data_IF_827321492868
#
_entry.id   IF_827321492868
#
_cell.length_a   1.000
_cell.length_b   1.000
_cell.length_c   1.000
_cell.angle_alpha   90.00
_cell.angle_beta   90.00
_cell.angle_gamma   90.00
#
_symmetry.space_group_name_H-M   'P 1'
#
loop_
_entity.id
_entity.type
_entity.pdbx_description
1 polymer ?
#
# COMPACT_ATOMS: atom_id res chain seq x y z
N UNK A 1 -4.82 -19.38 -38.96
CA UNK A 1 -4.39 -18.38 -38.20
C UNK A 1 -3.01 -18.66 -37.57
N UNK A 2 -3.10 -20.01 -36.80
CA UNK A 2 -1.70 -20.15 -36.10
C UNK A 2 -0.38 -20.60 -36.97
N UNK A 3 -0.48 -21.08 -38.16
CA UNK A 3 0.89 -21.23 -38.56
C UNK A 3 1.54 -19.62 -39.67
N UNK A 4 0.66 -19.03 -40.02
CA UNK A 4 1.30 -17.53 -40.06
C UNK A 4 2.27 -16.25 -39.09
N UNK A 5 1.89 -16.42 -37.88
CA UNK A 5 2.51 -16.37 -36.78
C UNK A 5 3.60 -16.86 -36.51
N UNK A 6 3.92 -18.02 -36.77
CA UNK A 6 5.00 -18.59 -37.15
C UNK A 6 5.95 -18.57 -37.92
N UNK A 7 5.80 -18.30 -39.27
CA UNK A 7 6.70 -17.60 -39.81
C UNK A 7 7.03 -16.28 -39.54
N UNK A 8 6.38 -15.58 -39.40
CA UNK A 8 6.81 -14.11 -38.83
C UNK A 8 7.61 -13.88 -37.78
N UNK A 9 7.89 -15.36 -36.90
CA UNK A 9 9.13 -15.05 -35.80
C UNK A 9 10.26 -15.21 -36.71
N UNK A 10 10.62 -15.66 -37.54
CA UNK A 10 12.25 -16.02 -37.94
C UNK A 10 12.63 -14.54 -38.53
N UNK A 11 11.69 -13.34 -38.69
CA UNK A 11 12.51 -11.87 -39.02
C UNK A 11 12.58 -11.00 -37.60
N UNK A 12 11.79 -11.97 -36.47
CA UNK A 12 12.18 -10.66 -35.40
C UNK A 12 14.22 -10.79 -34.58
N UNK A 13 14.55 -9.52 -34.49
CA UNK A 13 15.65 -9.48 -33.92
C UNK A 13 15.46 -10.08 -32.25
N UNK A 14 16.63 -10.56 -31.52
CA UNK A 14 16.36 -11.06 -30.37
C UNK A 14 15.82 -10.41 -29.25
N UNK A 15 15.47 -8.94 -28.98
CA UNK A 15 14.86 -8.23 -28.14
C UNK A 15 13.55 -8.21 -28.89
N UNK A 16 13.07 -7.96 -30.15
CA UNK A 16 11.59 -8.34 -30.68
C UNK A 16 10.81 -9.34 -29.94
N UNK A 17 11.94 -10.70 -30.33
CA UNK A 17 11.54 -11.75 -29.78
C UNK A 17 10.88 -11.62 -28.06
N UNK A 18 11.82 -11.09 -27.33
CA UNK A 18 11.52 -10.74 -26.21
C UNK A 18 10.78 -10.25 -25.62
N UNK A 19 10.75 -8.74 -26.33
CA UNK A 19 9.50 -7.84 -26.48
C UNK A 19 7.81 -8.79 -26.52
N UNK A 20 7.76 -9.73 -27.51
CA UNK A 20 6.53 -10.31 -27.38
C UNK A 20 5.96 -10.85 -26.68
N UNK A 21 7.38 -12.05 -25.69
CA UNK A 21 7.29 -12.89 -24.88
C UNK A 21 6.84 -11.75 -23.55
N UNK A 22 7.10 -10.75 -23.43
CA UNK A 22 6.99 -10.12 -22.25
C UNK A 22 5.52 -9.64 -22.32
N UNK A 23 4.83 -9.01 -23.71
CA UNK A 23 3.57 -9.11 -23.86
C UNK A 23 3.04 -10.37 -23.44
N UNK A 24 3.30 -11.61 -23.90
CA UNK A 24 2.58 -12.76 -23.48
C UNK A 24 2.48 -12.78 -22.11
N UNK A 25 3.43 -12.59 -21.22
CA UNK A 25 3.55 -12.93 -20.19
C UNK A 25 2.73 -11.89 -18.92
N UNK A 26 2.43 -10.21 -19.56
CA UNK A 26 1.90 -8.95 -19.02
C UNK A 26 0.12 -9.77 -18.84
N UNK A 27 -0.32 -10.27 -20.48
CA UNK A 27 -1.48 -10.44 -20.63
C UNK A 27 -1.81 -11.60 -20.21
N UNK A 28 -1.21 -13.04 -19.78
CA UNK A 28 -1.24 -14.44 -18.61
C UNK A 28 -1.47 -13.57 -17.31
N UNK A 29 -0.71 -13.03 -16.82
CA UNK A 29 -0.63 -12.22 -15.51
C UNK A 29 -1.94 -11.27 -15.02
N UNK A 30 -2.62 -10.33 -16.13
CA UNK A 30 -4.00 -9.53 -16.27
C UNK A 30 -4.95 -10.90 -15.87
N UNK A 31 -5.04 -12.06 -16.97
CA UNK A 31 -5.75 -12.66 -16.51
C UNK A 31 -5.80 -13.40 -14.87
N UNK A 32 -4.71 -13.99 -14.89
CA UNK A 32 -4.47 -14.95 -13.41
C UNK A 32 -3.25 -14.67 -12.94
N UNK A 33 -3.17 -13.57 -12.13
CA UNK A 33 -2.17 -12.60 -11.35
C UNK A 33 -1.49 -13.50 -10.22
N UNK A 34 -2.14 -14.91 -9.97
CA UNK A 34 -1.54 -15.75 -8.89
C UNK A 34 -0.23 -16.85 -9.61
N UNK A 35 -0.10 -16.98 -10.88
CA UNK A 35 1.34 -17.42 -11.63
C UNK A 35 2.70 -17.04 -11.39
N UNK A 36 2.63 -17.12 -9.97
CA UNK A 36 3.91 -16.48 -9.49
C UNK A 36 5.47 -16.84 -10.03
N UNK A 37 5.39 -17.91 -10.65
CA UNK A 37 6.80 -18.51 -12.09
C UNK A 37 6.68 -17.57 -13.04
N UNK A 38 5.58 -16.73 -13.37
CA UNK A 38 5.53 -16.03 -14.30
C UNK A 38 5.94 -14.42 -14.17
N UNK A 39 5.94 -14.48 -12.86
CA UNK A 39 6.20 -13.03 -11.98
C UNK A 39 7.92 -12.54 -12.61
N UNK A 40 8.68 -13.92 -12.15
CA UNK A 40 9.91 -13.62 -11.92
C UNK A 40 10.76 -13.55 -13.41
N UNK A 41 9.73 -14.65 -14.50
CA UNK A 41 10.15 -14.58 -15.82
C UNK A 41 9.89 -13.22 -16.33
N UNK A 42 8.37 -12.34 -16.37
CA UNK A 42 8.36 -11.09 -16.95
C UNK A 42 9.56 -10.05 -16.10
N UNK A 43 9.93 -10.10 -14.72
CA UNK A 43 10.83 -9.22 -14.05
C UNK A 43 12.13 -9.22 -14.97
N UNK A 44 12.31 -10.57 -15.05
CA UNK A 44 14.08 -10.26 -15.80
C UNK A 44 13.77 -10.36 -17.01
N UNK A 45 12.81 -10.53 -17.98
CA UNK A 45 12.36 -10.04 -19.33
C UNK A 45 12.62 -8.05 -19.69
N UNK A 46 12.01 -7.71 -18.58
CA UNK A 46 11.85 -6.41 -18.39
C UNK A 46 13.61 -5.82 -18.21
N UNK A 47 13.67 -6.34 -17.50
CA UNK A 47 15.38 -5.50 -16.86
C UNK A 47 15.86 -5.66 -18.17
N UNK A 48 15.99 -7.51 -19.14
CA UNK A 48 16.93 -7.65 -20.37
C UNK A 48 16.56 -6.36 -21.19
N UNK A 49 15.08 -5.97 -21.54
CA UNK A 49 14.43 -5.18 -22.68
C UNK A 49 14.62 -3.58 -22.05
N UNK A 50 14.93 -3.06 -20.85
CA UNK A 50 15.07 -1.72 -20.05
C UNK A 50 15.91 -1.02 -21.00
N UNK A 51 17.03 -1.50 -21.76
CA UNK A 51 17.72 -0.07 -22.84
C UNK A 51 16.97 -0.51 -23.75
N UNK A 52 16.26 -1.17 -24.08
CA UNK A 52 15.24 -0.91 -25.71
C UNK A 52 14.04 -0.08 -25.59
N UNK A 53 13.17 -0.54 -24.67
CA UNK A 53 12.04 0.78 -24.65
C UNK A 53 12.54 1.58 -23.43
N UNK A 54 11.51 2.69 -24.94
CA UNK A 54 11.45 3.78 -23.87
C UNK A 54 10.61 4.13 -22.87
N UNK A 55 10.99 5.13 -21.82
CA UNK A 55 10.32 5.23 -20.40
C UNK A 55 8.71 4.63 -20.38
N UNK A 56 8.16 5.63 -21.32
CA UNK A 56 6.87 5.00 -21.14
C UNK A 56 6.07 4.09 -21.49
N UNK A 57 6.60 2.78 -21.93
CA UNK A 57 6.67 1.33 -21.90
C UNK A 57 7.52 0.78 -20.99
N UNK A 58 8.65 0.94 -20.27
CA UNK A 58 9.27 0.72 -19.46
C UNK A 58 8.34 0.93 -17.90
N UNK A 59 7.07 2.08 -17.27
CA UNK A 59 7.14 2.69 -16.77
C UNK A 59 5.80 1.44 -16.70
N UNK A 60 4.79 1.22 -17.72
CA UNK A 60 3.68 0.39 -17.65
C UNK A 60 4.05 -0.83 -17.50
N UNK A 61 4.63 -1.28 -18.53
CA UNK A 61 5.17 -3.18 -17.94
C UNK A 61 5.80 -3.15 -15.99
N UNK A 62 6.17 -2.03 -15.66
CA UNK A 62 6.81 -1.97 -14.46
C UNK A 62 5.18 -1.67 -13.61
N UNK A 63 4.52 -0.77 -13.67
CA UNK A 63 3.60 -0.33 -12.78
C UNK A 63 2.43 -1.86 -13.21
N UNK A 64 2.43 -2.70 -14.03
CA UNK A 64 1.50 -3.75 -14.13
C UNK A 64 2.24 -4.89 -13.52
N UNK A 65 3.82 -5.06 -13.52
CA UNK A 65 4.43 -5.93 -13.00
C UNK A 65 3.79 -5.59 -10.86
N UNK A 66 4.34 -4.71 -11.07
CA UNK A 66 3.36 -4.29 -9.17
C UNK A 66 2.55 -4.42 -8.67
N UNK A 67 1.55 -3.97 -9.86
CA UNK A 67 -0.25 -4.47 -9.57
C UNK A 67 -0.04 -5.73 -9.12
N UNK A 68 0.87 -6.49 -9.81
CA UNK A 68 0.65 -8.12 -9.85
C UNK A 68 1.49 -8.42 -8.68
N UNK A 69 2.40 -7.83 -8.06
CA UNK A 69 2.99 -7.81 -6.75
C UNK A 69 1.76 -7.86 -5.57
N UNK A 70 1.43 -6.40 -6.07
CA UNK A 70 0.55 -6.10 -4.70
C UNK A 70 -0.55 -6.90 -4.42
N UNK A 71 -0.93 -7.65 -5.90
CA UNK A 71 -2.23 -8.48 -5.38
C UNK A 71 -1.93 -9.95 -4.82
N UNK A 72 -0.41 -10.38 -5.25
CA UNK A 72 -0.01 -11.19 -4.75
C UNK A 72 0.15 -11.21 -3.04
N UNK A 73 0.39 -10.43 -2.93
CA UNK A 73 0.85 -9.69 -0.98
C UNK A 73 -0.45 -9.52 -0.38
N UNK A 74 -1.48 -8.91 -1.20
CA UNK A 74 -3.00 -9.06 -0.87
C UNK A 74 -3.45 -10.18 -0.51
N UNK A 75 -3.14 -11.62 -1.57
CA UNK A 75 -3.36 -12.90 -1.06
C UNK A 75 -2.78 -13.38 -0.44
N UNK A 76 -1.57 -13.21 0.58
CA UNK A 76 -0.85 -13.51 1.49
C UNK A 76 0.66 -13.62 1.44
N UNK A 77 0.96 -13.75 -0.21
CA UNK A 77 2.15 -13.79 -1.21
C UNK A 77 3.34 -12.59 -0.14
N UNK A 78 3.64 -12.68 1.39
CA UNK A 78 4.67 -11.46 1.28
C UNK A 78 5.73 -11.33 1.01
N UNK A 79 6.74 -12.56 0.44
CA UNK A 79 7.84 -12.67 -0.31
C UNK A 79 8.19 -11.43 -1.23
N UNK A 80 7.07 -11.16 -1.70
CA UNK A 80 7.41 -10.56 -3.03
C UNK A 80 6.98 -8.75 -2.17
N UNK A 81 6.95 -8.36 -1.06
CA UNK A 81 7.29 -7.13 -0.21
C UNK A 81 8.37 -6.08 -0.83
N UNK A 82 9.81 -7.25 -0.87
CA UNK A 82 10.98 -6.84 -0.87
C UNK A 82 11.06 -6.37 -2.42
N UNK A 83 10.87 -7.50 -3.20
CA UNK A 83 10.45 -7.26 -5.16
C UNK A 83 9.96 -6.12 -5.35
N UNK A 84 8.71 -6.12 -4.92
CA UNK A 84 8.25 -4.32 -5.09
C UNK A 84 8.94 -3.81 -4.81
N UNK A 85 9.35 -3.54 -3.31
CA UNK A 85 10.12 -2.37 -3.25
C UNK A 85 11.61 -2.14 -4.11
N UNK A 86 11.98 -3.09 -4.03
CA UNK A 86 12.97 -2.85 -5.33
C UNK A 86 12.77 -2.29 -6.55
N UNK A 87 11.76 -3.07 -6.63
CA UNK A 87 11.12 -2.58 -8.19
C UNK A 87 10.62 -1.37 -8.42
N UNK A 88 10.17 -0.70 -7.45
CA UNK A 88 9.70 1.08 -6.98
C UNK A 88 11.78 2.14 -6.71
N UNK A 89 11.95 1.46 -6.44
CA UNK A 89 13.74 1.51 -6.48
C UNK A 89 14.32 2.12 -7.52
N UNK A 90 14.13 0.94 -8.23
CA UNK A 90 14.99 0.70 -10.28
C UNK A 90 13.82 1.67 -10.85
N UNK A 91 12.71 1.89 -10.86
CA UNK A 91 11.77 2.48 -11.60
C UNK A 91 12.21 4.78 -10.96
N UNK A 92 12.15 4.67 -9.55
CA UNK A 92 12.83 5.70 -8.82
C UNK A 92 14.34 6.26 -9.64
N UNK A 93 15.61 5.19 -9.67
CA UNK A 93 16.34 5.75 -10.25
C UNK A 93 15.88 5.75 -11.56
N UNK A 94 15.62 5.11 -12.59
CA UNK A 94 15.24 5.75 -13.58
C UNK A 94 14.35 6.69 -14.36
N UNK A 95 14.05 7.42 -13.28
CA UNK A 95 13.38 8.76 -13.02
C UNK A 95 11.52 8.55 -14.06
N UNK A 96 11.64 7.42 -13.85
CA UNK A 96 10.02 7.07 -14.48
C UNK A 96 9.16 7.32 -14.32
N UNK A 97 8.53 7.85 -12.89
CA UNK A 97 7.30 8.41 -12.41
C UNK A 97 7.48 9.98 -12.74
N UNK A 98 8.55 10.72 -13.25
CA UNK A 98 8.22 12.12 -13.72
C UNK A 98 9.09 12.65 -14.90
N UNK A 99 9.19 11.16 -16.01
CA UNK A 99 9.92 11.28 -17.30
C UNK A 99 8.62 10.73 -18.08
N UNK A 100 8.99 11.06 -19.40
CA UNK A 100 8.14 10.91 -20.96
C UNK A 100 6.96 12.11 -21.07
N UNK A 101 5.46 11.26 -20.87
CA UNK A 101 4.64 12.19 -20.78
C UNK A 101 4.07 12.43 -18.98
N UNK A 102 4.90 12.13 -18.21
CA UNK A 102 4.75 12.88 -16.58
C UNK A 102 5.10 13.59 -16.60
N UNK A 103 4.45 14.72 -15.60
CA UNK A 103 5.21 15.27 -15.26
C UNK A 103 5.09 15.68 -13.64
N UNK A 104 3.90 14.92 -13.04
CA UNK A 104 4.00 14.78 -11.33
C UNK A 104 3.31 12.66 -11.36
N UNK A 105 3.74 12.94 -10.13
CA UNK A 105 3.83 11.23 -10.12
C UNK A 105 2.15 11.23 -9.39
N UNK A 106 1.45 10.30 -9.48
CA UNK A 106 0.17 10.34 -8.87
C UNK A 106 0.12 9.56 -7.27
N UNK A 107 -0.57 10.20 -6.89
CA UNK A 107 -0.62 10.02 -5.19
C UNK A 107 -0.59 8.97 -4.61
N UNK A 108 -1.50 7.71 -5.66
CA UNK A 108 -1.69 6.64 -5.00
C UNK A 108 -0.50 5.73 -4.79
N UNK A 109 -0.12 6.10 -6.11
CA UNK A 109 1.81 5.28 -6.58
C UNK A 109 2.81 5.92 -5.48
N UNK A 110 2.69 6.96 -5.24
CA UNK A 110 3.59 7.80 -3.96
C UNK A 110 3.34 7.32 -2.78
N UNK A 111 2.14 7.16 -2.51
CA UNK A 111 1.86 6.75 -1.42
C UNK A 111 2.05 5.10 -0.94
N UNK A 112 1.88 4.21 -2.17
CA UNK A 112 2.25 3.26 -1.92
C UNK A 112 3.86 2.97 -1.35
N UNK A 113 4.72 3.11 -2.51
CA UNK A 113 5.91 3.54 -2.47
C UNK A 113 6.22 4.05 -1.08
N UNK A 114 5.72 4.96 -0.45
CA UNK A 114 6.17 5.51 1.13
C UNK A 114 5.74 4.35 1.74
N UNK A 115 4.54 4.11 2.05
CA UNK A 115 4.02 2.73 3.03
C UNK A 115 4.84 1.76 2.95
N UNK A 116 5.07 1.39 1.86
CA UNK A 116 6.10 -0.23 1.69
C UNK A 116 7.55 0.21 2.33
N UNK A 117 8.39 1.32 2.04
CA UNK A 117 9.62 1.91 2.54
C UNK A 117 9.12 1.51 4.55
N UNK A 118 8.41 2.41 4.71
CA UNK A 118 8.49 2.20 5.48
C UNK A 118 7.98 0.81 6.31
N UNK A 119 6.93 0.20 5.69
CA UNK A 119 7.12 -1.06 6.42
C UNK A 119 8.16 -2.16 6.52
N UNK A 120 9.29 -1.98 5.44
CA UNK A 120 10.29 -2.34 5.43
C UNK A 120 11.18 -1.90 6.31
N UNK A 121 10.95 -0.51 7.10
CA UNK A 121 11.80 0.15 8.51
C UNK A 121 12.84 0.62 7.15
N UNK A 122 12.59 1.07 6.26
CA UNK A 122 13.78 1.80 5.52
C UNK A 122 13.48 3.32 5.69
N UNK A 123 13.70 3.79 6.63
CA UNK A 123 13.72 5.26 7.53
C UNK A 123 14.05 6.15 6.53
N UNK A 124 15.68 5.86 6.58
CA UNK A 124 16.47 7.37 5.73
C UNK A 124 15.97 7.12 4.00
N UNK A 125 15.62 6.04 3.54
CA UNK A 125 15.19 5.71 2.60
C UNK A 125 13.84 6.66 2.50
N UNK A 126 12.86 6.12 3.13
CA UNK A 126 11.54 6.92 2.86
C UNK A 126 11.88 8.58 3.05
N UNK A 127 12.80 9.04 4.25
CA UNK A 127 13.23 10.74 4.26
C UNK A 127 14.12 11.26 2.74
N UNK A 128 14.44 10.55 2.32
CA UNK A 128 15.20 10.68 1.03
C UNK A 128 14.00 10.72 -0.03
N UNK A 129 13.40 9.74 -0.27
CA UNK A 129 11.87 10.12 -0.97
C UNK A 129 10.92 10.91 -1.18
N UNK A 130 11.07 11.48 0.27
CA UNK A 130 9.82 12.82 0.45
C UNK A 130 10.47 13.64 -0.08
N UNK A 131 11.96 13.98 0.29
CA UNK A 131 13.32 15.20 -0.02
C UNK A 131 12.81 14.93 -1.36
N UNK A 132 13.08 14.14 -2.10
CA UNK A 132 13.27 13.55 -3.63
C UNK A 132 12.02 14.11 -4.23
N UNK A 133 10.48 13.84 -4.01
CA UNK A 133 9.74 13.91 -4.67
C UNK A 133 8.77 15.58 -3.97
N UNK A 134 8.92 16.32 -3.00
CA UNK A 134 8.64 17.39 -2.84
C UNK A 134 8.17 18.66 -3.82
N UNK A 135 9.13 18.76 -5.20
CA UNK A 135 8.77 19.44 -5.92
C UNK A 135 7.90 18.83 -7.66
N UNK A 136 7.52 17.73 -7.08
CA UNK A 136 6.98 16.37 -8.54
C UNK A 136 5.45 16.34 -7.33
N UNK A 137 5.00 17.10 -7.24
CA UNK A 137 3.50 16.76 -7.07
C UNK A 137 2.88 17.95 -7.80
N UNK A 138 1.67 17.80 -8.24
CA UNK A 138 1.01 18.43 -8.61
C UNK A 138 0.60 19.53 -7.57
N UNK A 139 0.84 21.19 -7.99
CA UNK A 139 0.84 21.94 -7.20
C UNK A 139 0.05 22.26 -5.96
N UNK A 140 -1.39 22.00 -6.49
CA UNK A 140 -2.88 21.61 -5.17
C UNK A 140 -2.86 21.13 -3.90
N UNK A 141 -2.10 20.01 -4.91
CA UNK A 141 -2.19 18.84 -3.64
C UNK A 141 -0.56 18.55 -2.83
N UNK A 142 0.56 19.41 -3.51
CA UNK A 142 1.94 19.30 -2.73
C UNK A 142 2.27 19.54 -1.30
N UNK A 143 1.26 20.26 -0.64
CA UNK A 143 1.64 20.66 0.54
C UNK A 143 0.52 19.85 1.71
N UNK A 144 -0.46 18.85 1.40
CA UNK A 144 -1.25 17.73 2.15
C UNK A 144 -0.22 16.40 1.85
N UNK A 145 -0.03 16.25 0.72
CA UNK A 145 1.25 14.88 0.39
C UNK A 145 2.17 15.21 1.32
N UNK A 146 2.81 16.46 1.58
CA UNK A 146 4.57 16.90 1.90
C UNK A 146 3.90 16.43 3.85
N UNK A 147 2.76 17.29 4.21
CA UNK A 147 2.41 16.58 5.61
C UNK A 147 1.95 15.29 5.72
N UNK A 148 0.92 14.80 5.09
CA UNK A 148 0.70 13.17 5.01
C UNK A 148 1.57 12.66 5.14
N UNK A 149 2.96 12.54 4.34
CA UNK A 149 4.37 12.24 4.12
C UNK A 149 4.96 12.13 5.58
N UNK A 150 5.05 13.11 5.83
CA UNK A 150 5.58 13.59 7.60
C UNK A 150 4.96 12.45 8.44
N UNK A 151 3.44 12.93 8.30
CA UNK A 151 2.78 12.02 9.46
C UNK A 151 2.74 10.75 9.52
N UNK A 152 2.51 9.94 8.40
CA UNK A 152 3.37 8.53 8.89
C UNK A 152 4.67 8.24 8.89
N UNK A 153 5.62 8.93 8.15
CA UNK A 153 7.02 8.59 8.95
C UNK A 153 7.10 8.82 10.55
N UNK A 154 6.61 10.34 11.03
CA UNK A 154 6.68 10.32 11.97
C UNK A 154 5.93 9.62 12.70
N UNK A 155 4.99 8.91 12.62
CA UNK A 155 4.31 7.52 13.54
C UNK A 155 5.24 6.38 13.45
N UNK A 156 5.44 5.95 12.50
CA UNK A 156 6.43 4.74 11.83
C UNK A 156 7.92 4.48 13.01
N UNK A 157 7.97 5.72 13.45
CA UNK A 157 9.02 6.19 14.01
C UNK A 157 8.98 6.20 15.58
N UNK A 158 7.18 6.01 16.23
CA UNK A 158 7.19 6.61 17.51
C UNK A 158 6.79 7.56 17.61
N UNK A 159 6.90 8.77 16.98
CA UNK A 159 7.11 10.32 17.24
C UNK A 159 5.48 10.82 17.19
N UNK A 160 4.58 10.23 18.04
CA UNK A 160 2.93 10.17 17.85
C UNK A 160 2.85 11.55 17.78
N UNK A 161 3.19 13.00 18.93
CA UNK A 161 2.62 13.85 18.90
C UNK A 161 2.93 14.81 17.47
N UNK A 162 4.22 14.53 16.72
CA UNK A 162 4.96 15.47 16.01
C UNK A 162 3.88 14.80 14.58
N UNK A 163 3.48 13.30 14.42
CA UNK A 163 2.83 12.93 13.50
C UNK A 163 1.01 13.47 13.58
N UNK A 164 0.54 13.30 14.88
CA UNK A 164 -0.80 14.37 15.11
C UNK A 164 -0.89 15.87 14.30
N UNK A 165 0.75 16.59 15.06
CA UNK A 165 0.81 17.61 14.12
C UNK A 165 0.66 18.14 12.77
N UNK A 166 1.01 16.61 11.92
CA UNK A 166 1.16 16.91 10.79
C UNK A 166 -0.52 16.57 10.36
N UNK A 167 -0.79 15.41 10.54
CA UNK A 167 -2.46 15.26 10.42
C UNK A 167 -3.34 16.12 10.62
N UNK A 168 -3.27 16.89 11.62
CA UNK A 168 -4.16 17.92 11.93
C UNK A 168 -4.22 19.07 10.84
N UNK A 169 -3.01 19.34 9.75
CA UNK A 169 -3.00 20.43 8.50
C UNK A 169 -2.81 20.15 7.46
N UNK A 170 -3.72 18.84 7.24
CA UNK A 170 -4.32 18.06 5.97
C UNK A 170 -6.03 18.84 5.92
N UNK A 171 -5.93 18.91 4.34
CA UNK A 171 -7.40 19.41 3.74
C UNK A 171 -8.05 17.87 3.19
N UNK A 172 -8.63 17.39 4.07
CA UNK A 172 -9.29 15.84 3.36
C UNK A 172 -10.15 16.08 2.48
N UNK A 173 -9.77 16.40 1.33
CA UNK A 173 -10.58 16.31 -0.06
C UNK A 173 -10.86 15.22 -0.85
N UNK A 174 -9.40 14.66 -1.40
CA UNK A 174 -9.22 13.42 -1.72
C UNK A 174 -9.28 11.91 -0.82
N UNK A 175 -10.36 11.50 -1.53
CA UNK A 175 -11.13 9.89 -0.49
C UNK A 175 -9.66 9.56 0.02
N UNK A 176 -8.74 8.98 -1.17
CA UNK A 176 -7.77 8.16 0.11
C UNK A 176 -6.85 9.37 1.03
N UNK A 177 -7.03 10.05 1.03
CA UNK A 177 -6.38 11.04 2.22
C UNK A 177 -6.68 11.04 2.93
N UNK A 178 -8.47 10.94 3.24
CA UNK A 178 -9.35 11.06 4.31
C UNK A 178 -9.35 9.90 4.67
N UNK A 179 -9.52 8.24 4.24
CA UNK A 179 -9.28 7.46 4.27
C UNK A 179 -8.51 6.73 5.48
N UNK A 180 -7.48 7.34 4.93
CA UNK A 180 -5.91 7.11 5.64
C UNK A 180 -5.52 7.68 6.89
N UNK A 181 -5.76 9.09 6.43
CA UNK A 181 -5.82 10.16 7.72
C UNK A 181 -6.73 9.83 9.29
N UNK A 182 -7.84 9.63 8.43
CA UNK A 182 -8.78 8.64 10.02
C UNK A 182 -8.34 7.55 10.79
N UNK A 183 -7.71 6.40 9.59
CA UNK A 183 -7.18 5.19 10.21
C UNK A 183 -5.64 5.33 11.03
N UNK A 184 -5.09 6.25 10.11
CA UNK A 184 -3.51 6.59 11.33
C UNK A 184 -4.18 7.81 12.28
N UNK A 185 -4.84 8.46 12.32
CA UNK A 185 -5.75 9.42 13.79
C UNK A 185 -6.41 8.29 14.78
N UNK A 186 -6.74 7.45 14.43
CA UNK A 186 -7.58 6.43 15.35
C UNK A 186 -6.49 4.95 15.75
N UNK A 187 -5.05 5.09 15.08
CA UNK A 187 -3.96 4.20 15.48
C UNK A 187 -3.19 5.44 16.80
N UNK A 188 -3.06 6.62 15.98
CA UNK A 188 -2.18 7.54 17.06
C UNK A 188 -3.11 7.61 18.51
N UNK A 189 -4.11 7.95 18.40
CA UNK A 189 -5.41 7.98 19.56
C UNK A 189 -5.43 6.84 20.63
N UNK A 190 -5.23 5.26 19.77
CA UNK A 190 -4.94 4.15 20.86
C UNK A 190 -3.58 4.08 21.27
N UNK A 191 -2.23 4.91 20.55
CA UNK A 191 -0.80 4.68 21.24
C UNK A 191 -1.60 5.67 22.39
N UNK A 192 -2.04 6.76 22.28
CA UNK A 192 -1.95 7.73 22.84
C UNK A 192 -2.72 7.78 24.64
N UNK A 193 -3.50 6.20 24.40
CA UNK A 193 -4.05 5.93 25.54
C UNK A 193 -5.72 6.77 25.35
N UNK A 194 -6.07 7.69 24.50
CA UNK A 194 -6.70 8.48 23.90
C UNK A 194 -8.16 7.82 23.74
N UNK A 195 -8.62 6.67 24.60
CA UNK A 195 -9.74 5.89 24.06
C UNK A 195 -11.20 6.71 23.54
N UNK A 196 -11.66 7.27 24.59
CA UNK A 196 -12.93 8.07 24.07
C UNK A 196 -12.39 8.86 22.82
N UNK A 197 -11.76 9.56 22.28
CA UNK A 197 -11.36 10.09 21.32
C UNK A 197 -11.24 9.32 19.64
N UNK A 198 -10.54 8.03 20.37
CA UNK A 198 -10.34 6.96 18.96
C UNK A 198 -11.80 6.52 18.72
N UNK A 199 -12.95 5.81 19.61
CA UNK A 199 -13.71 5.77 19.39
C UNK A 199 -14.45 6.73 18.59
N UNK A 200 -14.78 7.70 19.22
CA UNK A 200 -15.60 8.77 18.72
C UNK A 200 -15.12 8.73 16.78
N UNK A 201 -13.46 9.03 16.92
CA UNK A 201 -13.06 8.84 15.30
C UNK A 201 -13.66 7.34 14.73
N UNK A 202 -13.49 6.51 15.31
CA UNK A 202 -13.91 4.92 14.78
C UNK A 202 -15.39 5.06 14.22
N UNK A 203 -16.34 6.04 14.59
CA UNK A 203 -17.36 5.87 14.20
C UNK A 203 -18.01 6.90 13.40
N UNK A 204 -17.02 8.66 13.20
CA UNK A 204 -17.22 9.45 12.18
C UNK A 204 -16.28 8.46 11.41
N UNK A 205 -15.40 7.82 11.53
CA UNK A 205 -14.56 7.28 10.21
C UNK A 205 -16.10 6.02 9.20
N UNK A 206 -16.29 4.93 10.50
CA UNK A 206 -17.15 4.20 9.56
C UNK A 206 -18.50 4.72 9.04
N UNK A 207 -18.88 5.90 9.78
CA UNK A 207 -20.40 7.08 8.79
C UNK A 207 -19.77 7.42 7.42
N UNK A 208 -18.30 8.16 7.34
CA UNK A 208 -17.99 8.52 6.05
C UNK A 208 -17.89 7.25 5.42
N UNK A 209 -17.18 5.70 5.51
CA UNK A 209 -17.42 5.08 4.86
C UNK A 209 -18.25 4.81 4.23
N UNK A 210 -19.51 4.36 4.67
CA UNK A 210 -20.96 4.00 4.68
C UNK A 210 -21.69 4.61 3.46
N UNK A 211 -21.42 5.71 4.07
CA UNK A 211 -22.01 7.14 3.31
C UNK A 211 -21.55 7.91 1.88
N UNK A 212 -20.59 7.49 1.68
CA UNK A 212 -19.55 7.61 0.68
C UNK A 212 -19.82 6.89 -0.79
N UNK A 213 -20.51 7.09 -1.70
CA UNK A 213 -21.05 6.57 -2.72
C UNK A 213 -20.13 5.93 -3.69
N UNK A 214 -18.65 6.73 -3.98
CA UNK A 214 -17.89 6.61 -4.49
C UNK A 214 -17.17 5.39 -4.52
N UNK A 215 -17.04 5.03 -2.92
CA UNK A 215 -16.34 4.05 -2.52
C UNK A 215 -16.66 2.82 -3.11
N UNK A 216 -15.91 1.58 -3.35
CA UNK A 216 -16.35 0.42 -3.99
C UNK A 216 -16.72 -0.58 -2.91
N UNK A 217 -17.51 -1.54 -3.01
CA UNK A 217 -18.17 -2.63 -1.87
C UNK A 217 -16.53 -2.71 -1.41
N UNK A 218 -15.55 -3.16 -1.98
CA UNK A 218 -14.62 -4.09 -1.56
C UNK A 218 -13.56 -3.02 -0.20
N UNK A 219 -13.81 -1.68 -0.80
CA UNK A 219 -12.88 -0.87 -0.28
C UNK A 219 -14.10 -0.38 1.28
N UNK A 220 -15.72 -0.68 0.98
CA UNK A 220 -16.49 -0.35 1.91
C UNK A 220 -15.66 -1.03 3.14
N UNK A 221 -15.86 -2.49 2.61
CA UNK A 221 -15.27 -4.16 3.60
C UNK A 221 -14.23 -3.78 4.17
N UNK A 222 -13.29 -3.59 3.62
CA UNK A 222 -11.86 -3.51 4.00
C UNK A 222 -11.73 -2.58 4.77
N UNK A 223 -12.27 -0.78 4.91
CA UNK A 223 -12.51 -0.35 5.94
C UNK A 223 -13.76 -0.44 7.44
N UNK A 224 -14.53 -1.04 6.94
CA UNK A 224 -15.56 -1.42 8.22
C UNK A 224 -14.77 -2.72 8.64
N UNK A 225 -13.97 -3.67 8.13
CA UNK A 225 -13.26 -4.66 9.14
C UNK A 225 -12.21 -4.09 9.89
N UNK A 226 -11.31 -3.31 9.35
CA UNK A 226 -10.31 -2.47 10.25
C UNK A 226 -10.92 -1.64 11.17
N UNK A 227 -12.49 -0.91 11.02
CA UNK A 227 -12.61 -0.36 12.10
C UNK A 227 -13.77 -0.94 13.39
N UNK A 228 -14.10 -1.79 12.79
CA UNK A 228 -15.27 -2.96 13.66
C UNK A 228 -13.70 -3.83 14.16
N UNK A 229 -12.47 -3.97 14.10
CA UNK A 229 -11.57 -4.33 14.74
C UNK A 229 -10.59 -3.81 15.83
N UNK A 230 -10.55 -2.80 15.31
CA UNK A 230 -10.21 -1.27 16.34
C UNK A 230 -10.88 -1.61 17.40
N UNK A 231 -12.29 -0.67 17.00
CA UNK A 231 -13.45 -0.77 18.18
C UNK A 231 -13.30 -2.07 19.30
N UNK A 232 -13.13 -3.09 18.42
CA UNK A 232 -13.06 -4.12 19.48
C UNK A 232 -11.91 -3.99 20.79
N UNK A 233 -10.94 -3.69 20.09
CA UNK A 233 -9.39 -3.95 20.58
C UNK A 233 -9.78 -2.47 21.99
N UNK A 234 -10.33 -1.17 21.33
CA UNK A 234 -10.38 -0.29 21.96
C UNK A 234 -11.40 -0.55 23.51
N UNK A 235 -12.31 -1.14 23.25
CA UNK A 235 -13.48 -1.61 23.93
C UNK A 235 -12.97 -2.37 25.02
N UNK A 236 -11.72 -3.63 24.99
CA UNK A 236 -11.03 -3.93 25.60
C UNK A 236 -10.74 -3.13 26.90
N UNK A 237 -9.63 -2.54 26.52
CA UNK A 237 -8.68 -1.52 26.65
C UNK A 237 -9.45 -0.33 27.59
N UNK A 238 -10.54 0.29 27.34
CA UNK A 238 -11.48 0.82 28.49
C UNK A 238 -12.08 0.12 29.70
N UNK A 239 -12.50 -0.96 29.07
CA UNK A 239 -13.70 -1.80 30.50
C UNK A 239 -12.88 -2.82 30.93
N UNK A 240 -11.82 -3.75 30.77
CA UNK A 240 -10.57 -4.59 31.33
C UNK A 240 -11.24 -5.89 31.57
N UNK A 241 -12.67 -6.05 30.90
CA UNK A 241 -13.40 -7.19 31.25
C UNK A 241 -13.07 -7.87 29.82
N UNK A 242 -12.70 -9.01 29.93
CA UNK A 242 -12.52 -10.17 28.92
C UNK A 242 -13.26 -10.29 27.98
N UNK A 243 -14.76 -9.68 27.56
CA UNK A 243 -15.71 -9.89 27.16
C UNK A 243 -15.63 -10.31 25.24
N UNK A 244 -14.50 -10.44 25.05
CA UNK A 244 -14.23 -10.66 23.86
C UNK A 244 -13.48 -11.80 23.65
N UNK A 245 -13.38 -12.38 22.96
CA UNK A 245 -12.90 -14.05 22.76
C UNK A 245 -12.10 -13.66 22.25
N UNK A 246 -10.46 -13.90 23.01
CA UNK A 246 -9.01 -13.52 21.92
C UNK A 246 -8.85 -14.47 20.72
N UNK A 247 -9.25 -15.82 21.06
CA UNK A 247 -8.42 -16.58 19.93
C UNK A 247 -9.82 -16.28 18.69
N UNK A 248 -10.98 -16.37 18.97
CA UNK A 248 -11.51 -15.97 18.15
C UNK A 248 -11.50 -14.76 17.10
N UNK A 249 -11.09 -13.34 17.76
CA UNK A 249 -10.95 -11.91 17.18
C UNK A 249 -9.80 -12.43 16.04
N UNK A 250 -8.33 -13.08 17.03
CA UNK A 250 -7.31 -13.57 16.31
C UNK A 250 -7.16 -13.99 15.06
N UNK A 251 -8.29 -14.76 15.37
CA UNK A 251 -8.77 -15.78 14.02
C UNK A 251 -8.76 -14.94 13.04
N UNK A 252 -10.33 -14.17 13.38
CA UNK A 252 -11.23 -13.36 12.36
C UNK A 252 -10.00 -12.38 11.50
N UNK A 253 -9.11 -11.80 12.23
CA UNK A 253 -8.12 -10.83 11.77
C UNK A 253 -6.58 -11.67 10.86
N UNK A 254 -6.54 -12.88 11.56
CA UNK A 254 -5.61 -13.72 10.52
C UNK A 254 -6.09 -14.51 8.95
N UNK A 255 -7.46 -14.65 9.32
CA UNK A 255 -8.03 -15.09 8.17
C UNK A 255 -8.08 -14.10 7.21
N UNK A 256 -8.92 -12.90 7.81
CA UNK A 256 -9.35 -11.78 7.11
C UNK A 256 -7.82 -11.24 6.07
N UNK A 257 -8.01 -11.67 4.47
CA UNK A 257 -6.78 -11.50 4.15
C UNK A 257 -7.02 -9.94 3.54
N UNK A 258 -7.55 -9.27 3.32
CA UNK A 258 -7.97 -7.96 2.80
C UNK A 258 -7.80 -6.91 3.85
N UNK A 259 -7.74 -7.27 5.16
CA UNK A 259 -8.02 -6.09 6.15
C UNK A 259 -6.55 -5.22 6.09
N UNK A 260 -6.93 -3.80 6.39
CA UNK A 260 -5.73 -2.85 6.30
C UNK A 260 -5.31 -3.30 7.90
N UNK A 261 -3.67 -2.81 7.86
CA UNK A 261 -2.66 -2.57 9.09
C UNK A 261 -2.46 -3.91 9.68
N UNK A 262 -3.71 -5.43 9.24
CA UNK A 262 -3.20 -6.80 9.85
C UNK A 262 -1.98 -6.71 11.01
N UNK A 263 -0.69 -6.92 10.62
CA UNK A 263 -0.18 -6.90 11.53
C UNK A 263 0.31 -5.67 12.74
N UNK A 264 -0.21 -4.48 12.20
CA UNK A 264 -0.30 -3.42 13.78
C UNK A 264 -1.04 -4.31 14.40
N UNK A 265 -2.81 -4.50 14.13
CA UNK A 265 -3.74 -4.95 14.34
C UNK A 265 -3.30 -6.65 15.26
N UNK A 266 -2.90 -7.00 15.21
CA UNK A 266 -2.70 -8.53 15.52
C UNK A 266 -1.25 -7.99 16.27
N UNK A 267 -0.39 -7.75 16.14
CA UNK A 267 0.73 -7.02 17.41
C UNK A 267 -0.10 -6.46 18.63
N UNK A 268 -1.25 -5.74 18.57
CA UNK A 268 -2.00 -4.66 19.96
C UNK A 268 -2.72 -5.49 20.42
N UNK A 269 -3.64 -6.31 19.88
CA UNK A 269 -4.05 -7.38 20.38
C UNK A 269 -3.14 -8.42 21.19
N UNK A 270 -2.32 -8.87 20.50
CA UNK A 270 -0.92 -9.70 21.24
C UNK A 270 -0.38 -8.83 22.93
N UNK A 271 -0.26 -8.10 22.26
CA UNK A 271 0.24 -6.78 23.43
C UNK A 271 -0.77 -6.73 24.63
N UNK A 272 -1.89 -6.76 24.07
CA UNK A 272 -3.09 -6.38 24.80
C UNK A 272 -3.15 -7.35 25.79
N UNK A 273 -3.45 -9.26 25.67
CA UNK A 273 -3.52 -9.95 26.22
C UNK A 273 -2.45 -10.54 27.32
N UNK A 274 -1.03 -10.30 26.84
CA UNK A 274 0.11 -10.44 27.39
C UNK A 274 0.01 -9.42 28.79
N UNK A 275 -0.79 -8.24 28.68
CA UNK A 275 -0.62 -7.44 29.80
C UNK A 275 -1.56 -8.63 30.89
N UNK A 276 -2.95 -8.46 30.24
CA UNK A 276 -3.40 -9.34 31.46
C UNK A 276 -3.42 -10.50 31.79
N UNK A 277 -2.87 -11.28 31.13
CA UNK A 277 -1.90 -12.58 31.46
C UNK A 277 -1.19 -12.28 32.93
N UNK A 278 -0.15 -11.77 32.85
CA UNK A 278 1.04 -10.97 33.53
C UNK A 278 0.50 -10.30 35.27
N UNK A 279 -1.22 -9.50 34.88
CA UNK A 279 -1.44 -9.02 36.04
C UNK A 279 -2.28 -10.13 36.91
#
# INVERSE_FOLDING_TARGET
MTSSILESSKYLTQSEKLFVKLCKYDVTLMKDPSKTELLKSMKSALIDLSVHLNDNLLYIFFSHLNIFYLLNISSGNQEFIRELFENYKFMIQKNLYVSGEREFINFSEYRTILLYALRLKEFEWAESFIKRFEKHHNPEMSKNILNYSKAVLTFEKGELDQSLKYLSTLELDDIILKLDSDALLLMIYYEKDYIDSALSVADSFKYYVKSNKILSDQVVKNQSDFIKYMKCILKHKLTGMSSFDYEKLREDISNNKTVRRKNWLLQKLDEIHESHSNS
#
